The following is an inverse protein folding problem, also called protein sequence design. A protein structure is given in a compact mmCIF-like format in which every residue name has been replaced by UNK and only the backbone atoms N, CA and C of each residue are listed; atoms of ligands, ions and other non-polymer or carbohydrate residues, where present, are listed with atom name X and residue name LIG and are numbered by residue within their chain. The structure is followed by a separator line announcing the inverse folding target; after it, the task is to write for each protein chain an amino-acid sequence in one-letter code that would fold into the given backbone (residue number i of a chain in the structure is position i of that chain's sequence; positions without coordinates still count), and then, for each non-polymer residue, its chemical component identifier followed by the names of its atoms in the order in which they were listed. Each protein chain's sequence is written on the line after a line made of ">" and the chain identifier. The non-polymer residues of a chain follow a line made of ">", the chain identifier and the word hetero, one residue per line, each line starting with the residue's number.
data_IF_132100914958
#
_entry.id   IF_132100914958
#
_cell.length_a   1.000
_cell.length_b   1.000
_cell.length_c   1.000
_cell.angle_alpha   90.00
_cell.angle_beta   90.00
_cell.angle_gamma   90.00
#
_symmetry.space_group_name_H-M   'P 1'
#
loop_
_entity.id
_entity.type
_entity.pdbx_description
1 polymer ?
#
# COMPACT_ATOMS: atom_id res chain seq x y z
N UNK A 1 5.74 1.10 5.45
CA UNK A 1 4.71 2.11 5.73
C UNK A 1 3.06 1.74 5.29
N UNK A 2 1.76 2.28 6.26
CA UNK A 2 0.77 1.83 5.61
C UNK A 2 -0.38 3.33 5.92
N UNK A 3 -1.02 3.33 4.86
CA UNK A 3 -1.96 4.72 4.62
C UNK A 3 -3.44 4.18 4.29
N UNK A 4 -4.56 4.92 4.08
CA UNK A 4 -5.68 4.24 3.72
C UNK A 4 -6.09 5.33 2.85
N UNK A 5 -6.55 4.48 1.59
CA UNK A 5 -7.17 6.01 0.44
C UNK A 5 -8.73 6.48 0.72
N UNK A 6 -9.29 5.76 1.62
CA UNK A 6 -10.32 6.38 2.22
C UNK A 6 -10.07 7.39 2.80
N UNK A 7 -9.12 7.54 4.03
CA UNK A 7 -8.80 8.35 4.80
C UNK A 7 -7.65 9.65 3.84
N UNK A 8 -7.30 9.52 2.72
CA UNK A 8 -6.77 10.00 2.04
C UNK A 8 -7.75 11.18 1.35
N UNK A 9 -8.60 10.70 1.08
CA UNK A 9 -9.54 11.00 0.20
C UNK A 9 -10.42 12.11 1.25
N UNK A 10 -10.76 11.90 2.77
CA UNK A 10 -11.39 12.89 3.17
C UNK A 10 -10.28 14.28 3.61
N UNK A 11 -9.06 13.55 3.49
CA UNK A 11 -7.71 14.76 3.50
C UNK A 11 -7.58 15.51 2.46
N UNK A 12 -8.26 15.46 1.18
CA UNK A 12 -8.27 16.09 0.28
C UNK A 12 -6.53 15.74 -0.59
N UNK A 13 -6.11 14.48 -0.14
CA UNK A 13 -4.81 14.43 -0.78
C UNK A 13 -5.10 13.68 -1.56
N UNK A 14 -4.54 13.77 -2.63
CA UNK A 14 -4.65 13.71 -4.53
C UNK A 14 -4.16 11.91 -4.61
N UNK A 15 -5.13 11.07 -4.57
CA UNK A 15 -4.43 9.83 -5.16
C UNK A 15 -5.14 9.32 -6.44
N UNK A 16 -4.30 8.25 -6.95
CA UNK A 16 -4.43 7.74 -8.14
C UNK A 16 -3.97 5.94 -7.89
N UNK A 17 -4.71 5.34 -8.28
CA UNK A 17 -4.39 3.71 -8.27
C UNK A 17 -5.19 3.20 -9.95
N UNK A 18 -4.19 2.13 -10.00
CA UNK A 18 -3.98 1.07 -10.96
C UNK A 18 -4.66 -0.49 -10.94
N UNK A 19 -5.53 -1.10 -12.03
CA UNK A 19 -5.96 -2.16 -12.32
C UNK A 19 -4.72 -3.47 -11.83
N UNK A 20 -3.75 -2.83 -12.53
CA UNK A 20 -2.62 -3.79 -12.47
C UNK A 20 -1.00 -3.03 -12.55
N UNK A 21 -0.48 -3.41 -13.07
CA UNK A 21 1.17 -2.56 -12.78
C UNK A 21 1.19 -1.47 -13.68
N UNK A 22 1.73 -0.71 -13.25
CA UNK A 22 1.28 0.56 -13.57
C UNK A 22 2.19 0.99 -15.44
N UNK A 23 2.86 -0.09 -15.31
CA UNK A 23 4.08 0.38 -16.26
C UNK A 23 3.28 -0.09 -17.94
N UNK A 24 2.32 -1.20 -17.58
CA UNK A 24 1.54 -1.62 -18.61
C UNK A 24 0.67 -0.62 -19.53
N UNK A 25 0.80 -1.07 -20.57
CA UNK A 25 -0.28 -0.45 -21.51
C UNK A 25 -1.77 -0.69 -21.62
N UNK A 26 -2.06 -1.41 -21.07
CA UNK A 26 -3.46 -2.05 -20.83
C UNK A 26 -3.57 -1.81 -19.13
N UNK A 27 -3.07 -1.16 -18.49
CA UNK A 27 -3.35 -0.32 -16.81
C UNK A 27 -4.25 0.50 -17.21
N UNK A 28 -5.68 0.02 -16.58
CA UNK A 28 -5.94 1.80 -16.10
C UNK A 28 -6.12 2.29 -14.62
N UNK A 29 -6.08 3.77 -14.94
CA UNK A 29 -6.28 4.12 -13.59
C UNK A 29 -7.25 5.00 -13.37
N UNK A 30 -7.34 5.50 -11.85
CA UNK A 30 -8.87 5.38 -11.28
C UNK A 30 -8.13 6.17 -10.06
N UNK A 31 -9.17 7.09 -10.21
CA UNK A 31 -9.04 8.48 -8.79
C UNK A 31 -10.15 8.35 -7.72
N UNK A 32 -11.60 7.58 -8.10
CA UNK A 32 -12.64 7.40 -7.41
C UNK A 32 -12.52 6.28 -6.52
N UNK A 33 -12.91 6.17 -5.44
CA UNK A 33 -13.15 5.43 -4.52
C UNK A 33 -14.03 4.59 -4.77
N UNK A 34 -14.87 4.94 -5.53
CA UNK A 34 -15.84 4.43 -6.30
C UNK A 34 -15.45 2.99 -7.14
N UNK A 35 -14.24 3.24 -7.89
CA UNK A 35 -14.02 2.20 -8.52
C UNK A 35 -13.51 1.33 -7.63
N UNK A 36 -12.73 1.09 -6.76
CA UNK A 36 -12.12 0.36 -5.97
C UNK A 36 -12.57 -1.31 -6.34
N UNK A 37 -13.48 -1.81 -6.92
CA UNK A 37 -14.21 -2.96 -7.37
C UNK A 37 -13.60 -3.23 -8.34
N UNK A 38 -12.82 -2.15 -9.77
CA UNK A 38 -11.91 -2.82 -10.25
C UNK A 38 -10.48 -3.66 -9.71
N UNK A 39 -10.01 -3.43 -8.81
CA UNK A 39 -9.40 -3.90 -8.56
C UNK A 39 -9.59 -5.65 -7.96
N UNK A 40 -8.51 -6.46 -8.15
CA UNK A 40 -8.75 -7.82 -7.99
C UNK A 40 -8.81 -8.00 -6.54
N UNK A 41 -8.99 -7.64 -5.38
CA UNK A 41 -8.71 -8.14 -4.45
C UNK A 41 -8.52 -9.68 -4.18
N UNK A 42 -9.12 -10.59 -4.59
CA UNK A 42 -8.97 -12.17 -4.52
C UNK A 42 -7.67 -12.13 -4.52
N UNK A 43 -7.08 -11.61 -6.00
CA UNK A 43 -5.83 -11.95 -6.21
C UNK A 43 -5.11 -11.78 -4.80
N UNK A 44 -4.96 -10.33 -4.55
CA UNK A 44 -4.37 -10.18 -3.56
C UNK A 44 -4.21 -10.29 -2.14
N UNK A 45 -5.35 -10.66 -1.38
CA UNK A 45 -5.82 -10.95 -0.66
C UNK A 45 -5.09 -12.71 -0.19
N UNK A 46 -5.20 -13.15 -1.34
CA UNK A 46 -4.55 -14.72 -1.45
C UNK A 46 -2.90 -14.70 -0.74
N UNK A 47 -2.11 -13.26 -1.29
CA UNK A 47 -0.77 -13.66 -1.31
C UNK A 47 -0.07 -14.79 -1.79
N UNK A 48 -0.82 -15.09 -3.13
CA UNK A 48 -0.14 -16.17 -4.13
C UNK A 48 0.27 -15.61 -5.04
N UNK A 49 1.65 -15.11 -5.09
CA UNK A 49 2.49 -14.68 -6.37
C UNK A 49 3.27 -15.65 -7.30
N UNK A 50 2.20 -16.76 -7.24
CA UNK A 50 2.74 -17.79 -8.18
C UNK A 50 2.27 -17.38 -9.67
N UNK A 51 2.94 -17.97 -11.25
CA UNK A 51 2.36 -17.34 -12.22
C UNK A 51 0.99 -18.80 -12.41
N UNK A 52 -0.01 -18.11 -13.00
CA UNK A 52 -0.98 -19.42 -13.80
C UNK A 52 -1.01 -19.06 -15.41
N UNK A 53 -0.80 -20.71 -14.95
CA UNK A 53 -0.65 -20.66 -16.96
C UNK A 53 -2.01 -20.45 -17.65
N UNK A 54 -3.12 -20.54 -17.10
CA UNK A 54 -4.57 -20.17 -17.74
C UNK A 54 -5.04 -19.45 -17.48
N UNK A 55 -4.56 -18.45 -16.46
CA UNK A 55 -4.15 -16.75 -16.21
C UNK A 55 -2.92 -15.90 -16.31
N UNK A 56 -2.60 -15.69 -17.45
CA UNK A 56 -1.49 -15.26 -17.61
C UNK A 56 -1.08 -13.71 -16.99
N UNK A 57 -2.02 -12.48 -17.15
CA UNK A 57 -2.89 -11.54 -16.55
C UNK A 57 -2.77 -11.54 -14.69
N UNK A 58 -2.71 -12.77 -14.04
CA UNK A 58 -2.90 -12.84 -12.85
C UNK A 58 -1.22 -11.72 -12.03
N UNK A 59 -0.44 -11.99 -12.78
CA UNK A 59 0.62 -11.57 -11.84
C UNK A 59 1.10 -9.73 -12.28
N UNK A 60 -0.01 -9.91 -13.43
CA UNK A 60 0.37 -8.33 -13.50
C UNK A 60 -0.99 -7.24 -12.82
N UNK A 61 -2.25 -7.74 -12.59
CA UNK A 61 -2.90 -7.57 -11.87
C UNK A 61 -2.56 -7.65 -10.45
N UNK A 62 -2.01 -8.92 -9.74
CA UNK A 62 -1.25 -9.03 -8.47
C UNK A 62 -0.32 -7.38 -8.08
N UNK A 63 -0.22 -6.83 -9.07
CA UNK A 63 0.83 -5.81 -8.73
C UNK A 63 -0.23 -4.34 -9.24
N UNK A 64 -1.27 -4.11 -9.00
CA UNK A 64 -1.99 -3.39 -8.50
C UNK A 64 -1.49 -2.13 -7.60
N UNK A 65 -1.20 -1.06 -7.96
CA UNK A 65 -0.52 0.09 -7.10
C UNK A 65 -1.90 0.98 -6.88
N UNK A 66 -1.46 1.74 -6.15
CA UNK A 66 -2.06 2.87 -4.73
C UNK A 66 -0.87 4.11 -5.03
N UNK A 67 -0.80 4.97 -5.52
CA UNK A 67 0.02 5.98 -5.67
C UNK A 67 -0.27 7.66 -4.89
N UNK A 68 0.49 8.21 -4.06
CA UNK A 68 0.03 9.44 -4.19
C UNK A 68 0.57 10.75 -4.30
N UNK A 69 0.04 11.54 -5.00
CA UNK A 69 0.41 12.47 -5.93
C UNK A 69 1.48 14.04 -5.25
N UNK A 70 2.76 13.43 -5.28
CA UNK A 70 4.01 14.08 -4.74
C UNK A 70 4.37 14.41 -3.66
N UNK A 71 3.49 14.22 -2.54
CA UNK A 71 3.85 14.20 -0.65
C UNK A 71 2.71 13.60 0.06
N UNK A 72 3.18 12.56 1.17
CA UNK A 72 2.59 11.93 1.91
C UNK A 72 2.99 12.79 3.16
N UNK A 73 1.73 13.26 3.70
CA UNK A 73 2.47 13.92 5.32
C UNK A 73 2.19 12.54 6.52
N UNK A 74 3.19 12.78 7.47
CA UNK A 74 3.83 11.50 7.99
C UNK A 74 2.20 11.13 9.26
N UNK A 75 1.43 12.39 9.39
CA UNK A 75 -0.09 12.42 9.90
C UNK A 75 -0.85 11.35 9.56
N UNK A 76 -0.45 10.87 7.96
CA UNK A 76 -1.52 10.69 7.12
C UNK A 76 -1.33 8.96 6.92
N UNK A 77 0.11 8.51 7.93
CA UNK A 77 0.08 7.34 7.86
C UNK A 77 -0.74 6.46 9.00
N UNK A 78 -1.21 5.01 8.86
CA UNK A 78 -2.02 4.45 9.92
C UNK A 78 -0.61 3.97 10.61
N UNK A 79 0.41 3.87 10.06
CA UNK A 79 1.74 3.64 11.11
C UNK A 79 2.62 2.88 10.38
N UNK A 80 4.06 2.25 10.49
CA UNK A 80 5.24 2.03 9.96
C UNK A 80 4.70 0.07 10.89
N UNK A 81 5.04 -0.80 9.87
CA UNK A 81 5.75 -2.23 9.96
C UNK A 81 6.83 -2.77 9.78
N UNK A 82 7.11 -3.16 11.26
CA UNK A 82 8.78 -3.59 10.69
C UNK A 82 9.07 -5.10 11.14
N UNK A 83 10.20 -6.19 10.28
CA UNK A 83 10.42 -7.68 10.60
C UNK A 83 10.56 -7.68 11.86
N UNK A 84 10.98 -6.93 13.38
CA UNK A 84 11.17 -7.54 13.69
C UNK A 84 11.09 -6.12 15.69
N UNK A 85 11.56 -6.97 16.35
CA UNK A 85 11.82 -5.82 17.57
C UNK A 85 12.96 -4.98 17.55
N UNK A 86 13.98 -5.16 17.00
CA UNK A 86 15.57 -4.88 16.73
C UNK A 86 14.50 -2.98 15.82
N UNK A 87 14.00 -3.69 14.72
CA UNK A 87 13.73 -2.38 13.88
C UNK A 87 12.69 -1.41 14.21
N UNK A 88 12.19 -1.99 15.23
CA UNK A 88 10.88 -1.01 15.87
C UNK A 88 11.68 -0.63 16.49
N UNK A 89 12.81 -0.58 17.97
CA UNK A 89 13.41 0.44 19.05
C UNK A 89 14.35 1.22 18.31
N UNK A 90 14.73 1.25 16.34
CA UNK A 90 15.69 1.75 16.01
C UNK A 90 14.61 3.21 15.30
N UNK A 91 13.31 2.32 14.93
CA UNK A 91 12.52 3.56 14.23
C UNK A 91 11.39 4.12 15.60
N UNK A 92 11.10 3.63 16.57
CA UNK A 92 10.83 4.33 17.97
C UNK A 92 11.32 5.29 18.65
N UNK A 93 12.66 5.39 18.38
CA UNK A 93 13.81 6.24 18.78
C UNK A 93 13.77 7.57 17.78
N UNK A 94 13.64 6.98 16.19
CA UNK A 94 14.36 8.14 15.36
C UNK A 94 12.59 9.12 15.27
N UNK A 95 11.46 8.78 15.89
CA UNK A 95 10.15 9.37 15.65
C UNK A 95 9.96 10.01 17.03
N UNK A 96 10.80 9.44 17.90
CA UNK A 96 11.43 9.96 19.66
C UNK A 96 11.99 11.80 19.07
N UNK A 97 12.90 11.68 17.99
CA UNK A 97 13.67 12.70 17.20
C UNK A 97 12.97 13.67 17.03
N UNK A 98 12.38 13.39 15.87
CA UNK A 98 11.22 14.01 15.20
C UNK A 98 9.61 14.46 15.74
N UNK A 99 9.72 13.75 16.65
CA UNK A 99 8.43 14.73 17.56
C UNK A 99 6.88 13.96 17.25
N UNK A 100 7.15 12.64 16.64
CA UNK A 100 5.76 12.84 15.83
C UNK A 100 5.31 11.53 16.53
N UNK A 101 3.90 11.47 16.32
CA UNK A 101 2.28 10.34 17.27
C UNK A 101 2.34 9.59 16.24
N UNK A 102 3.43 8.64 15.40
CA UNK A 102 3.40 7.67 14.81
C UNK A 102 3.25 5.82 15.30
N UNK A 103 2.57 5.26 14.93
CA UNK A 103 2.29 3.81 15.81
C UNK A 103 3.72 3.13 14.57
N UNK A 104 4.39 2.03 15.33
CA UNK A 104 5.48 1.42 14.83
C UNK A 104 4.87 0.12 15.59
N UNK A 105 4.49 -0.82 14.88
CA UNK A 105 4.31 -2.25 14.99
C UNK A 105 5.85 -3.58 14.09
N UNK A 106 6.39 -4.17 15.50
CA UNK A 106 7.07 -5.38 14.86
C UNK A 106 6.34 -6.17 14.78
N UNK A 107 5.73 -7.22 13.13
CA UNK A 107 4.75 -8.03 12.97
C UNK A 107 5.73 -9.11 11.92
N UNK A 108 6.75 -10.05 12.59
CA UNK A 108 7.01 -10.87 11.45
C UNK A 108 5.95 -11.76 10.94
N UNK A 109 6.09 -12.00 9.52
CA UNK A 109 5.28 -12.74 9.10
C UNK A 109 3.84 -11.73 8.15
N UNK A 110 4.16 -10.30 8.60
CA UNK A 110 3.01 -9.38 7.84
C UNK A 110 4.01 -9.04 6.28
N UNK A 111 5.23 -9.14 6.44
CA UNK A 111 6.09 -9.00 4.69
C UNK A 111 6.23 -10.55 4.83
N UNK A 112 5.58 -11.17 3.22
CA UNK A 112 6.12 -12.11 2.91
C UNK A 112 6.49 -13.39 3.35
#
# INVERSE_FOLDING_TARGET
>A
MASSLRGLADRSVATVFSDRHAYLQTAQFFTSLDDLDKIDWGILQRRDFTRDVDDPEKTDRYQAEALVHRHLPVEHLAGIVCLGENEKGTLERQREEVGHDLKIVARPGWYF
#
